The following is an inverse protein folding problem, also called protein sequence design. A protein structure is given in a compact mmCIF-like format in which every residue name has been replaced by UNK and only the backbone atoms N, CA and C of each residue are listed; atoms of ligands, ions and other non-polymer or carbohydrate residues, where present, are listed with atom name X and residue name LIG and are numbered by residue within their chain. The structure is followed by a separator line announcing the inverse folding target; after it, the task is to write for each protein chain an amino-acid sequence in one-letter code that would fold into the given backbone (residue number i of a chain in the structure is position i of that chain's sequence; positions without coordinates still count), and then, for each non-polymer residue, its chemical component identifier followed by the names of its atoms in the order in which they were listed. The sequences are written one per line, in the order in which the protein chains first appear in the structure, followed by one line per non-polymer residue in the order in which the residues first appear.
data_IF_179179976343
#
_entry.id   IF_179179976343
#
_cell.length_a   1.000
_cell.length_b   1.000
_cell.length_c   1.000
_cell.angle_alpha   90.00
_cell.angle_beta   90.00
_cell.angle_gamma   90.00
#
_symmetry.space_group_name_H-M   'P 1'
#
loop_
_entity.id
_entity.type
_entity.pdbx_description
1 polymer ?
#
# COMPACT_ATOMS: atom_id res chain seq x y z
N UNK A 1 -16.53 -16.75 -32.14
CA UNK A 1 -17.50 -16.93 -31.01
C UNK A 1 -17.36 -16.04 -30.13
N UNK A 2 -18.00 -15.33 -29.68
CA UNK A 2 -18.45 -14.50 -28.47
C UNK A 2 -18.49 -15.18 -26.72
N UNK A 3 -18.57 -14.20 -25.92
CA UNK A 3 -17.92 -14.47 -24.64
C UNK A 3 -19.89 -14.91 -24.05
N UNK A 4 -19.81 -15.68 -23.11
CA UNK A 4 -21.32 -16.23 -22.90
C UNK A 4 -21.11 -15.21 -21.62
N UNK A 5 -20.56 -14.55 -20.70
CA UNK A 5 -20.47 -13.65 -19.30
C UNK A 5 -19.37 -12.84 -19.76
N UNK A 6 -19.50 -11.30 -19.15
CA UNK A 6 -19.36 -10.27 -18.73
C UNK A 6 -18.78 -9.76 -17.43
N UNK A 7 -17.84 -9.27 -17.24
CA UNK A 7 -17.88 -8.94 -15.75
C UNK A 7 -17.48 -6.98 -15.68
N UNK A 8 -18.25 -6.69 -15.07
CA UNK A 8 -18.50 -4.86 -14.87
C UNK A 8 -17.72 -4.52 -13.76
N UNK A 9 -17.34 -3.41 -13.42
CA UNK A 9 -16.57 -2.95 -12.76
C UNK A 9 -16.49 -1.32 -12.64
N UNK A 10 -17.30 -0.38 -11.48
CA UNK A 10 -17.52 0.88 -12.13
C UNK A 10 -16.21 1.92 -12.14
N UNK A 11 -15.27 1.22 -11.85
CA UNK A 11 -13.60 2.29 -11.90
C UNK A 11 -13.05 0.86 -12.12
N UNK A 12 -11.45 0.85 -12.84
CA UNK A 12 -9.97 0.67 -12.05
C UNK A 12 -9.98 0.20 -11.41
N UNK A 13 -9.51 1.33 -10.24
CA UNK A 13 -9.38 1.51 -9.13
C UNK A 13 -10.25 -0.02 -8.45
N UNK A 14 -11.66 0.47 -8.43
CA UNK A 14 -12.48 -1.12 -7.71
C UNK A 14 -11.91 -2.11 -7.99
N UNK A 15 -11.69 -2.65 -9.61
CA UNK A 15 -11.24 -3.59 -9.63
C UNK A 15 -9.97 -3.86 -9.16
N UNK A 16 -9.10 -2.80 -9.31
CA UNK A 16 -7.48 -3.19 -8.58
C UNK A 16 -7.90 -3.24 -6.61
N UNK A 17 -8.60 -3.07 -6.21
CA UNK A 17 -9.14 -3.45 -4.57
C UNK A 17 -9.34 -4.58 -4.35
N UNK A 18 -10.51 -5.03 -5.73
CA UNK A 18 -10.99 -6.31 -5.45
C UNK A 18 -9.95 -7.17 -5.75
N UNK A 19 -9.63 -7.23 -6.76
CA UNK A 19 -7.77 -8.32 -7.20
C UNK A 19 -7.24 -7.75 -5.89
N UNK A 20 -6.46 -7.06 -5.08
CA UNK A 20 -5.63 -7.22 -4.25
C UNK A 20 -6.31 -8.06 -3.27
N UNK A 21 -7.64 -7.39 -2.61
CA UNK A 21 -8.31 -8.48 -1.91
C UNK A 21 -8.43 -9.71 -2.00
N UNK A 22 -8.57 -10.24 -3.01
CA UNK A 22 -8.67 -11.42 -4.20
C UNK A 22 -6.97 -12.22 -3.59
N UNK A 23 -6.09 -11.50 -3.86
CA UNK A 23 -4.90 -12.19 -3.82
C UNK A 23 -4.22 -12.23 -2.30
N UNK A 24 -4.94 -11.41 -1.60
CA UNK A 24 -4.95 -11.93 0.10
C UNK A 24 -5.36 -13.21 0.27
N UNK A 25 -6.31 -14.09 -0.35
CA UNK A 25 -6.96 -14.78 -0.14
C UNK A 25 -5.85 -16.37 -0.61
N UNK A 26 -4.80 -16.12 -1.52
CA UNK A 26 -4.49 -17.02 -2.18
C UNK A 26 -2.77 -17.56 -1.12
N UNK A 27 -2.82 -18.90 -1.00
CA UNK A 27 -2.20 -19.29 0.13
C UNK A 27 -1.10 -19.49 -0.26
N UNK A 28 0.13 -18.38 0.11
CA UNK A 28 1.42 -18.60 -0.59
C UNK A 28 2.38 -17.92 1.07
N UNK A 29 3.33 -18.98 0.96
CA UNK A 29 4.62 -18.67 2.68
C UNK A 29 4.68 -17.18 2.13
N UNK A 30 4.67 -16.15 1.39
CA UNK A 30 5.42 -15.12 1.01
C UNK A 30 4.85 -14.38 0.09
N UNK A 31 4.97 -13.01 0.61
CA UNK A 31 4.97 -11.73 -0.22
C UNK A 31 5.87 -11.28 -1.48
N UNK A 32 5.21 -10.95 -2.21
CA UNK A 32 5.30 -10.26 -3.81
C UNK A 32 5.66 -9.08 -3.78
N UNK A 33 6.99 -8.16 -4.27
CA UNK A 33 7.03 -7.14 -4.43
C UNK A 33 7.47 -7.25 -6.47
N UNK A 34 7.00 -6.08 -7.23
CA UNK A 34 7.78 -5.39 -8.50
C UNK A 34 8.29 -4.55 -8.36
N UNK A 35 9.69 -4.59 -8.74
CA UNK A 35 10.99 -3.50 -8.85
C UNK A 35 10.91 -3.06 -10.54
N UNK A 36 10.40 -1.99 -10.43
CA UNK A 36 10.17 -1.33 -11.49
C UNK A 36 11.56 -0.85 -12.24
N UNK A 37 12.51 -0.86 -11.10
CA UNK A 37 13.89 -0.20 -11.78
C UNK A 37 14.93 -1.46 -12.36
N UNK A 38 14.58 -2.74 -11.89
CA UNK A 38 15.03 -3.75 -12.09
C UNK A 38 14.44 -4.29 -13.35
N UNK A 39 13.06 -3.92 -13.30
CA UNK A 39 11.61 -4.61 -14.24
C UNK A 39 11.94 -6.95 -13.47
N UNK A 40 12.00 -6.94 -12.23
CA UNK A 40 11.58 -7.92 -11.61
C UNK A 40 11.19 -8.31 -10.44
N UNK A 41 10.39 -9.30 -9.94
CA UNK A 41 9.86 -9.91 -8.59
C UNK A 41 10.76 -10.25 -7.71
N UNK A 42 11.01 -9.09 -6.23
CA UNK A 42 11.16 -9.74 -5.43
C UNK A 42 10.62 -10.46 -4.21
N UNK A 43 11.23 -11.37 -4.09
CA UNK A 43 9.61 -11.84 -2.91
C UNK A 43 10.26 -11.48 -1.71
N UNK A 44 9.22 -11.23 -0.61
CA UNK A 44 9.61 -10.65 0.63
C UNK A 44 9.35 -11.99 1.63
N UNK A 45 10.45 -12.42 2.11
CA UNK A 45 10.75 -13.75 2.74
C UNK A 45 11.31 -13.21 4.11
N UNK A 46 12.16 -12.11 4.48
CA UNK A 46 12.90 -11.99 5.94
C UNK A 46 12.41 -10.58 6.15
N UNK A 47 12.27 -10.26 7.45
CA UNK A 47 12.15 -9.15 8.12
C UNK A 47 13.46 -7.73 7.52
N UNK A 48 14.59 -8.29 6.48
CA UNK A 48 15.41 -6.84 6.36
C UNK A 48 15.23 -6.65 4.86
N UNK A 49 14.42 -7.49 3.96
CA UNK A 49 14.18 -7.13 2.78
C UNK A 49 12.30 -6.34 2.90
N UNK A 50 11.93 -6.44 4.21
CA UNK A 50 10.86 -5.47 5.06
C UNK A 50 11.39 -4.46 5.28
N UNK A 51 12.52 -3.90 6.62
CA UNK A 51 12.57 -3.26 6.46
C UNK A 51 12.97 -2.05 5.62
N UNK A 52 14.04 -3.13 4.32
CA UNK A 52 14.41 -2.14 3.48
C UNK A 52 13.29 -1.52 2.62
N UNK A 53 12.16 -1.81 2.14
CA UNK A 53 10.95 -1.53 1.69
C UNK A 53 10.09 -0.25 2.62
N UNK A 54 10.55 -1.13 4.12
CA UNK A 54 9.72 0.69 5.09
C UNK A 54 10.36 1.71 4.89
N UNK A 55 11.93 1.48 4.76
CA UNK A 55 13.07 2.91 4.67
C UNK A 55 12.92 3.32 3.54
N UNK A 56 12.70 2.58 1.82
CA UNK A 56 11.93 3.58 0.88
C UNK A 56 11.29 4.33 1.11
N UNK A 57 9.87 3.52 1.88
CA UNK A 57 8.32 4.21 1.92
C UNK A 57 8.64 5.32 2.97
N UNK A 58 9.39 5.13 4.01
CA UNK A 58 10.01 6.80 4.36
C UNK A 58 10.79 7.95 3.23
N UNK A 59 11.42 7.04 2.68
CA UNK A 59 11.96 8.19 1.72
C UNK A 59 10.98 8.88 1.11
N UNK A 60 10.09 8.07 0.50
CA UNK A 60 8.57 8.85 -0.28
C UNK A 60 7.90 9.81 0.31
N UNK A 61 7.52 9.63 1.93
CA UNK A 61 7.17 9.55 2.51
C UNK A 61 7.62 11.70 3.16
N UNK A 62 8.75 11.37 3.07
CA UNK A 62 9.42 12.68 3.12
C UNK A 62 9.61 13.71 1.72
N UNK A 63 9.88 13.06 0.31
CA UNK A 63 9.36 13.96 -0.33
C UNK A 63 8.01 13.99 -0.12
N UNK A 64 6.97 13.65 -0.16
CA UNK A 64 5.63 14.30 0.17
C UNK A 64 5.07 15.44 1.41
N UNK A 65 5.80 15.31 2.54
CA UNK A 65 5.64 16.26 3.20
C UNK A 65 6.54 17.47 2.77
N UNK A 66 7.96 16.95 2.61
CA UNK A 66 9.11 18.67 2.00
C UNK A 66 8.11 19.47 0.41
N UNK A 67 7.32 18.43 0.00
CA UNK A 67 5.94 19.06 -1.49
C UNK A 67 4.77 19.91 -0.58
N UNK A 68 4.35 19.29 0.22
CA UNK A 68 3.40 19.63 0.90
C UNK A 68 3.84 21.36 1.57
N UNK A 69 4.87 21.27 2.29
CA UNK A 69 5.59 22.52 3.29
C UNK A 69 5.55 23.62 1.85
N UNK A 70 6.30 22.77 0.84
CA UNK A 70 6.65 24.13 -0.28
C UNK A 70 5.42 24.65 -0.45
N UNK A 71 4.08 23.87 -1.02
CA UNK A 71 2.86 24.16 -1.42
C UNK A 71 2.27 25.13 -0.25
N UNK A 72 2.31 25.16 1.20
CA UNK A 72 2.11 25.95 2.38
C UNK A 72 2.76 27.34 2.16
N UNK A 73 3.69 27.41 1.78
CA UNK A 73 4.74 28.24 1.35
C UNK A 73 4.23 29.37 0.71
N UNK A 74 3.47 28.67 -0.56
CA UNK A 74 3.07 29.41 -1.75
C UNK A 74 1.28 29.93 -2.00
N UNK A 75 0.22 29.10 -0.83
CA UNK A 75 -0.85 28.95 -0.92
C UNK A 75 -1.11 28.79 0.28
N UNK A 76 -1.29 29.31 1.73
CA UNK A 76 -1.98 29.23 2.68
C UNK A 76 -3.53 28.98 2.58
N UNK A 77 -4.30 28.68 1.67
CA UNK A 77 -5.43 27.93 2.05
C UNK A 77 -5.47 25.93 1.82
N UNK A 78 -4.35 26.01 1.40
CA UNK A 78 -3.77 24.29 1.94
C UNK A 78 -3.95 23.97 3.36
N UNK A 79 -4.52 23.07 3.14
CA UNK A 79 -4.91 22.25 4.74
C UNK A 79 -4.26 20.94 4.56
N UNK A 80 -3.00 21.28 4.77
CA UNK A 80 -2.09 20.69 5.21
C UNK A 80 -2.15 19.61 6.67
N UNK A 81 -3.34 19.99 7.41
CA UNK A 81 -3.20 19.27 8.98
C UNK A 81 -4.28 17.98 8.08
N UNK A 82 -5.13 18.37 7.75
CA UNK A 82 -5.85 16.99 7.19
C UNK A 82 -5.05 15.89 6.23
N UNK A 83 -4.18 16.41 5.66
CA UNK A 83 -3.18 15.45 4.63
C UNK A 83 -1.93 14.66 5.41
N UNK A 84 -1.57 15.33 6.83
CA UNK A 84 -1.25 14.64 8.12
C UNK A 84 -1.62 13.55 8.57
N UNK A 85 -2.69 14.21 8.96
CA UNK A 85 -3.64 13.27 9.15
C UNK A 85 -3.85 11.90 8.04
N UNK A 86 -4.20 12.39 7.04
CA UNK A 86 -4.38 10.91 6.42
C UNK A 86 -2.74 10.19 6.31
N UNK A 87 -1.61 10.80 6.61
CA UNK A 87 -0.50 10.12 6.24
C UNK A 87 -0.41 9.69 7.49
N UNK A 88 -0.60 9.85 8.72
CA UNK A 88 -0.60 8.92 9.96
C UNK A 88 -1.86 8.18 10.39
N UNK A 89 -2.77 8.14 9.60
CA UNK A 89 -3.56 6.71 9.73
C UNK A 89 -3.64 6.15 8.93
N UNK A 90 -3.01 5.82 7.75
CA UNK A 90 -2.75 5.02 7.08
C UNK A 90 -2.03 3.93 6.86
N UNK A 91 -1.00 4.43 8.19
CA UNK A 91 -0.30 3.11 9.02
C UNK A 91 -0.50 2.13 9.72
N UNK A 92 -2.04 2.45 10.89
CA UNK A 92 -2.53 1.97 11.60
C UNK A 92 -2.44 -0.35 11.19
N UNK A 93 -1.47 -0.27 11.68
CA UNK A 93 -1.35 -2.02 12.07
C UNK A 93 -1.96 -2.39 12.69
N UNK A 94 -3.32 -3.19 12.33
CA UNK A 94 -3.91 -3.61 13.17
C UNK A 94 -3.15 -5.11 13.69
N UNK A 95 -2.66 -5.30 15.23
CA UNK A 95 -1.63 -6.14 15.86
C UNK A 95 -3.10 -7.17 16.40
N UNK A 96 -3.73 -8.07 15.75
CA UNK A 96 -4.45 -8.92 15.91
C UNK A 96 -3.37 -10.34 16.55
N UNK A 97 -3.76 -9.97 18.20
CA UNK A 97 -3.36 -10.93 18.73
C UNK A 97 -3.85 -11.96 19.04
N UNK A 98 -4.21 -12.84 17.50
CA UNK A 98 -4.94 -14.14 18.59
C UNK A 98 -4.22 -14.46 18.70
N UNK A 99 -3.89 -14.88 20.29
CA UNK A 99 -3.63 -15.99 21.04
C UNK A 99 -4.13 -17.58 20.57
N UNK A 100 -3.57 -18.64 20.57
CA UNK A 100 -4.28 -19.92 20.40
C UNK A 100 -4.71 -20.52 21.71
N UNK A 101 -5.81 -20.69 22.00
CA UNK A 101 -6.36 -20.67 23.22
C UNK A 101 -6.00 -22.73 22.89
N UNK A 102 -5.12 -23.37 23.49
CA UNK A 102 -4.73 -24.34 23.98
C UNK A 102 -6.39 -25.07 25.05
N UNK A 103 -7.09 -25.59 24.56
CA UNK A 103 -7.84 -26.26 25.19
C UNK A 103 -7.13 -28.03 25.37
#
# INVERSE_FOLDING_TARGET
AFQNHYYYTDSFQEATEKMRAFANTIQRPFGVRYNPYTQSVEVLTNTQKIAAIVSELRGDLCIVSNALRKIHEHDETVDVESIEKMLQSGLQLNHDEGEPKHD
#
